data_IF_402707248800
#
_entry.id   IF_402707248800
#
_cell.length_a   1.000
_cell.length_b   1.000
_cell.length_c   1.000
_cell.angle_alpha   90.00
_cell.angle_beta   90.00
_cell.angle_gamma   90.00
#
_symmetry.space_group_name_H-M   'P 1'
#
loop_
_entity.id
_entity.type
_entity.pdbx_description
1 polymer ?
#
# COMPACT_ATOMS: atom_id res chain seq x y z
N UNK A 1 15.38 -4.86 9.33
CA UNK A 1 14.32 -4.35 9.17
C UNK A 1 13.42 -5.22 10.32
N UNK A 2 11.81 -4.82 10.81
CA UNK A 2 11.50 -5.81 11.43
C UNK A 2 9.79 -5.66 10.61
N UNK A 3 9.26 -6.73 10.68
CA UNK A 3 8.10 -6.62 10.02
C UNK A 3 6.63 -6.90 10.80
N UNK A 4 5.71 -6.22 10.61
CA UNK A 4 4.89 -5.94 10.79
C UNK A 4 3.62 -6.68 10.38
N UNK A 5 3.36 -7.88 11.01
CA UNK A 5 2.08 -8.60 10.25
C UNK A 5 0.76 -9.10 11.32
N UNK A 6 0.01 -9.51 10.64
CA UNK A 6 -1.53 -9.68 11.32
C UNK A 6 -2.57 -9.93 10.27
N UNK A 7 -3.51 -10.61 11.05
CA UNK A 7 -4.73 -10.53 9.82
C UNK A 7 -5.64 -9.10 9.92
N UNK A 8 -6.57 -9.23 9.02
CA UNK A 8 -7.88 -8.37 9.27
C UNK A 8 -8.15 -7.62 10.55
N UNK A 9 -8.35 -6.45 10.67
CA UNK A 9 -8.59 -5.92 12.14
C UNK A 9 -7.41 -6.31 13.12
N UNK A 10 -6.56 -6.54 13.06
CA UNK A 10 -5.39 -7.11 14.06
C UNK A 10 -4.84 -5.89 14.83
N UNK A 11 -4.99 -4.73 14.61
CA UNK A 11 -4.54 -3.13 14.94
C UNK A 11 -3.23 -3.04 14.24
N UNK A 12 -2.64 -3.58 13.31
CA UNK A 12 -1.23 -3.37 12.71
C UNK A 12 -1.14 -2.03 12.68
N UNK A 13 -2.14 -1.14 11.99
CA UNK A 13 -1.66 0.54 11.36
C UNK A 13 -1.84 1.23 12.94
N UNK A 14 -2.37 1.08 13.61
CA UNK A 14 -2.50 1.08 15.39
C UNK A 14 -1.19 1.09 16.41
N UNK A 15 -0.55 0.00 16.03
CA UNK A 15 0.69 0.10 16.37
C UNK A 15 1.57 0.54 15.83
N UNK A 16 1.66 0.30 14.77
CA UNK A 16 2.70 1.32 13.37
C UNK A 16 2.79 2.74 13.40
N UNK A 17 1.70 3.41 14.31
CA UNK A 17 1.30 5.06 14.26
C UNK A 17 1.72 5.25 16.05
N UNK A 18 1.73 4.02 16.75
CA UNK A 18 2.15 3.97 18.32
C UNK A 18 4.82 3.99 17.88
N UNK A 19 4.63 3.06 17.06
CA UNK A 19 5.84 3.05 16.82
C UNK A 19 6.41 4.12 16.54
N UNK A 20 6.20 4.35 15.40
CA UNK A 20 6.20 6.35 14.80
C UNK A 20 6.20 7.66 15.82
N UNK A 21 5.10 7.43 16.48
CA UNK A 21 4.73 8.72 17.17
C UNK A 21 5.40 8.68 18.19
N UNK A 22 5.34 7.69 18.71
CA UNK A 22 5.97 7.58 20.32
C UNK A 22 7.62 7.28 20.88
N UNK A 23 8.16 6.77 19.45
CA UNK A 23 9.70 6.10 19.61
C UNK A 23 10.12 6.75 18.10
N UNK A 24 9.50 7.24 17.54
CA UNK A 24 10.43 8.05 16.35
C UNK A 24 10.35 7.24 14.97
N UNK A 25 10.39 6.00 14.96
CA UNK A 25 10.79 5.25 14.10
C UNK A 25 9.83 5.02 12.90
N UNK A 26 10.84 5.36 12.25
CA UNK A 26 10.42 5.51 10.23
C UNK A 26 9.58 4.04 10.41
N UNK A 27 7.96 4.54 9.84
CA UNK A 27 6.95 3.11 9.62
C UNK A 27 7.27 3.18 7.72
N UNK A 28 7.31 1.69 7.50
CA UNK A 28 6.81 1.43 5.49
C UNK A 28 5.73 1.09 5.57
N UNK A 29 4.92 1.87 5.13
CA UNK A 29 3.41 0.85 4.48
C UNK A 29 3.49 -0.15 3.32
N UNK A 30 3.63 -1.18 3.53
CA UNK A 30 3.28 -2.08 2.35
C UNK A 30 2.59 -1.57 1.73
N UNK A 31 1.27 -1.35 1.89
CA UNK A 31 -0.09 -1.27 0.97
C UNK A 31 0.19 0.22 0.22
N UNK A 32 0.11 1.31 0.67
CA UNK A 32 0.49 2.50 0.32
C UNK A 32 1.92 2.33 -0.86
N UNK A 33 2.50 2.23 -0.59
CA UNK A 33 3.67 1.86 -1.25
C UNK A 33 3.34 0.70 -2.65
N UNK A 34 3.18 -0.04 -2.15
CA UNK A 34 2.15 -1.05 -3.53
C UNK A 34 1.41 -0.15 -4.36
N UNK A 35 0.32 0.67 -3.74
CA UNK A 35 -0.47 1.66 -4.88
C UNK A 35 0.25 2.52 -5.75
N UNK A 36 1.05 3.07 -4.52
CA UNK A 36 1.73 3.88 -5.55
C UNK A 36 2.91 3.75 -6.82
N UNK A 37 3.61 2.51 -6.34
CA UNK A 37 4.05 1.41 -7.09
C UNK A 37 3.04 1.10 -8.15
N UNK A 38 1.92 1.01 -8.28
CA UNK A 38 0.93 0.49 -9.10
C UNK A 38 0.60 1.38 -10.23
N UNK A 39 0.03 2.45 -9.98
CA UNK A 39 -0.15 3.62 -10.50
C UNK A 39 0.80 4.17 -11.33
N UNK A 40 2.28 3.71 -10.87
CA UNK A 40 3.25 4.38 -11.62
C UNK A 40 3.27 3.46 -12.89
N UNK A 41 3.44 2.52 -12.83
CA UNK A 41 3.45 0.85 -14.03
C UNK A 41 1.89 0.80 -14.35
N UNK A 42 0.57 2.07 -14.60
CA UNK A 42 -0.37 2.03 -14.81
C UNK A 42 -0.82 1.24 -16.53
N UNK A 43 0.12 1.92 -17.42
CA UNK A 43 0.40 1.52 -18.62
C UNK A 43 0.87 -0.57 -18.74
N UNK A 44 1.57 -0.84 -18.16
CA UNK A 44 1.56 -1.87 -18.02
C UNK A 44 0.82 -2.67 -17.23
N UNK A 45 0.09 -2.66 -16.79
CA UNK A 45 -0.89 -3.32 -16.24
C UNK A 45 -2.39 -3.63 -16.73
N UNK A 46 -2.43 -2.34 -17.22
CA UNK A 46 -3.30 -2.12 -18.60
C UNK A 46 -3.14 -3.47 -19.91
N UNK A 47 -1.71 -2.87 -20.29
CA UNK A 47 -1.65 -4.05 -20.73
C UNK A 47 -1.83 -4.82 -20.79
N UNK A 48 -1.01 -5.77 -19.52
CA UNK A 48 -1.27 -6.88 -19.29
C UNK A 48 -3.04 -7.69 -18.78
N UNK A 49 -3.58 -6.84 -18.16
CA UNK A 49 -4.70 -7.16 -17.60
C UNK A 49 -5.92 -6.68 -18.60
N UNK A 50 -5.64 -5.93 -19.41
CA UNK A 50 -6.99 -4.93 -20.30
C UNK A 50 -7.74 -3.92 -19.75
N UNK A 51 -8.24 -3.22 -20.47
CA UNK A 51 -9.09 -2.38 -19.85
C UNK A 51 -9.94 -2.27 -18.66
N UNK A 52 -10.51 -3.35 -18.40
CA UNK A 52 -11.12 -3.39 -17.42
C UNK A 52 -10.60 -3.22 -15.68
N UNK A 53 -9.47 -3.17 -15.58
CA UNK A 53 -8.90 -3.05 -14.68
C UNK A 53 -8.44 -0.96 -14.36
N UNK A 54 -9.13 -0.31 -15.05
CA UNK A 54 -8.62 1.05 -15.09
C UNK A 54 -9.91 1.75 -14.94
N UNK A 55 -10.55 2.14 -13.55
CA UNK A 55 -11.69 3.13 -13.27
C UNK A 55 -12.21 4.06 -14.32
N UNK A 56 -13.11 4.61 -14.07
CA UNK A 56 -13.79 5.38 -15.15
C UNK A 56 -12.87 6.77 -15.22
N UNK A 57 -12.24 7.12 -13.89
CA UNK A 57 -11.30 8.14 -13.91
C UNK A 57 -10.05 8.35 -14.31
N UNK A 58 -9.55 6.67 -15.06
CA UNK A 58 -8.29 6.71 -15.25
C UNK A 58 -7.56 6.03 -14.62
N UNK A 59 -7.72 5.93 -13.53
CA UNK A 59 -6.95 5.33 -12.24
C UNK A 59 -6.63 3.47 -12.01
N UNK A 60 -5.86 3.40 -11.90
CA UNK A 60 -5.75 1.68 -11.69
C UNK A 60 -6.91 1.14 -9.75
#
# INVERSE_FOLDING_TARGET
MVGLTGGLASGKSTVARHLRDRHGLPVLDADRLAAEGLSQQAPLVQQRYGPKVVAPDGTL
#
